data_IF_359702044533
#
_entry.id   IF_359702044533
#
_cell.length_a   1.000
_cell.length_b   1.000
_cell.length_c   1.000
_cell.angle_alpha   90.00
_cell.angle_beta   90.00
_cell.angle_gamma   90.00
#
_symmetry.space_group_name_H-M   'P 1'
#
loop_
_entity.id
_entity.type
_entity.pdbx_description
1 polymer ?
#
# COMPACT_ATOMS: atom_id res chain seq x y z
N UNK A 1 8.95 -6.77 -13.67
CA UNK A 1 8.44 -7.97 -13.39
C UNK A 1 9.31 -9.36 -13.00
N UNK A 2 10.17 -9.58 -12.14
CA UNK A 2 10.72 -10.79 -11.92
C UNK A 2 9.43 -12.24 -12.20
N UNK A 3 9.77 -12.99 -13.22
CA UNK A 3 8.81 -13.65 -13.79
C UNK A 3 9.35 -14.95 -12.36
N UNK A 4 8.72 -15.79 -11.47
CA UNK A 4 9.03 -16.40 -10.74
C UNK A 4 9.55 -17.84 -11.34
N UNK A 5 10.06 -18.22 -10.71
CA UNK A 5 10.96 -19.53 -11.01
C UNK A 5 9.73 -20.90 -11.90
N UNK A 6 9.76 -21.21 -12.58
CA UNK A 6 8.82 -22.12 -12.76
C UNK A 6 8.90 -22.81 -11.38
N UNK A 7 7.42 -23.68 -11.65
CA UNK A 7 6.84 -24.59 -10.44
C UNK A 7 7.38 -25.83 -11.39
N UNK A 8 7.89 -27.54 -10.55
CA UNK A 8 7.98 -28.86 -10.87
C UNK A 8 6.63 -28.94 -11.63
N UNK A 9 5.44 -28.43 -11.53
CA UNK A 9 4.52 -28.84 -12.07
C UNK A 9 4.26 -28.27 -13.56
N UNK A 10 4.25 -27.45 -13.62
CA UNK A 10 4.74 -26.65 -15.32
C UNK A 10 5.59 -27.61 -15.84
N UNK A 11 6.91 -27.85 -15.63
CA UNK A 11 8.16 -28.21 -16.41
C UNK A 11 7.53 -29.16 -16.81
N UNK A 12 6.75 -30.61 -15.60
CA UNK A 12 6.06 -31.49 -16.21
C UNK A 12 5.17 -31.79 -17.20
N UNK A 13 4.42 -30.97 -16.86
CA UNK A 13 2.94 -30.47 -17.68
C UNK A 13 3.01 -30.06 -19.35
N UNK A 14 4.18 -29.05 -19.44
CA UNK A 14 5.14 -28.54 -20.45
C UNK A 14 5.49 -29.65 -21.39
N UNK A 15 6.40 -30.43 -20.73
CA UNK A 15 7.53 -31.30 -21.12
C UNK A 15 6.06 -32.70 -21.71
N UNK A 16 5.40 -33.07 -20.75
CA UNK A 16 4.34 -34.35 -21.64
C UNK A 16 3.34 -33.57 -22.55
N UNK A 17 3.51 -32.53 -22.88
CA UNK A 17 2.76 -31.79 -23.76
C UNK A 17 3.61 -31.92 -25.42
N UNK A 18 4.47 -31.27 -24.68
CA UNK A 18 5.77 -31.17 -26.12
C UNK A 18 5.91 -32.59 -26.28
N UNK A 19 6.21 -33.56 -25.95
CA UNK A 19 6.07 -35.10 -25.85
C UNK A 19 5.16 -35.66 -26.91
N UNK A 20 3.69 -35.25 -26.45
CA UNK A 20 2.33 -35.16 -27.15
C UNK A 20 2.08 -34.71 -28.36
N UNK A 21 2.88 -33.51 -28.70
CA UNK A 21 2.84 -32.85 -29.79
C UNK A 21 3.61 -33.82 -30.53
N UNK A 22 4.92 -33.67 -30.58
CA UNK A 22 6.03 -34.70 -31.25
C UNK A 22 5.50 -35.93 -31.56
N UNK A 23 5.01 -36.41 -30.88
CA UNK A 23 3.88 -38.26 -31.13
C UNK A 23 2.73 -37.94 -32.21
N UNK A 24 2.40 -37.02 -32.35
CA UNK A 24 1.43 -36.50 -32.86
C UNK A 24 1.86 -36.18 -34.38
N UNK A 25 2.75 -35.32 -34.45
CA UNK A 25 3.34 -35.14 -35.66
C UNK A 25 3.73 -36.17 -36.50
N UNK A 26 4.86 -36.81 -35.87
CA UNK A 26 5.12 -38.32 -36.50
C UNK A 26 4.64 -39.66 -36.27
N UNK A 27 3.11 -39.79 -35.64
CA UNK A 27 2.31 -40.70 -36.11
C UNK A 27 2.18 -41.18 -37.65
N UNK A 28 1.96 -40.75 -38.25
CA UNK A 28 2.04 -41.04 -39.56
C UNK A 28 3.77 -41.21 -40.44
N UNK A 29 4.15 -42.32 -40.98
CA UNK A 29 5.28 -42.82 -41.14
C UNK A 29 5.16 -42.36 -42.79
N UNK A 30 6.49 -42.12 -43.25
CA UNK A 30 6.81 -41.85 -44.40
C UNK A 30 6.22 -42.98 -45.36
N UNK A 31 6.55 -44.62 -44.65
CA UNK A 31 5.46 -45.65 -45.70
C UNK A 31 4.37 -45.76 -45.61
N UNK A 32 3.54 -44.91 -44.86
CA UNK A 32 1.77 -44.79 -44.96
C UNK A 32 1.74 -43.73 -45.90
N UNK A 33 2.61 -42.65 -45.89
CA UNK A 33 2.97 -42.08 -47.65
C UNK A 33 3.05 -42.14 -48.17
N UNK A 34 3.86 -43.33 -48.69
CA UNK A 34 4.16 -43.77 -49.72
C UNK A 34 2.97 -44.45 -50.26
N UNK A 35 2.36 -44.98 -49.37
CA UNK A 35 0.97 -46.00 -49.95
C UNK A 35 -0.21 -45.51 -50.18
N UNK A 36 0.04 -44.10 -50.10
CA UNK A 36 -1.12 -43.48 -50.22
C UNK A 36 -1.05 -42.58 -51.82
N UNK A 37 0.75 -42.03 -52.17
CA UNK A 37 1.00 -41.51 -53.05
C UNK A 37 2.39 -42.44 -53.76
N UNK A 38 2.02 -43.89 -54.54
CA UNK A 38 2.99 -44.55 -54.95
C UNK A 38 3.57 -44.43 -56.10
N UNK A 39 2.57 -43.86 -56.58
CA UNK A 39 3.29 -43.43 -58.46
C UNK A 39 4.05 -42.35 -58.18
N UNK A 40 4.07 -41.13 -57.31
CA UNK A 40 4.81 -39.85 -57.27
C UNK A 40 6.29 -40.39 -56.18
N UNK A 41 6.18 -41.41 -55.47
CA UNK A 41 7.23 -41.58 -54.28
C UNK A 41 8.13 -42.81 -55.25
N UNK A 42 7.69 -43.47 -56.28
CA UNK A 42 8.60 -44.27 -57.22
C UNK A 42 9.30 -43.09 -57.88
N UNK A 43 8.47 -41.99 -58.78
CA UNK A 43 9.35 -41.17 -59.19
C UNK A 43 10.13 -40.20 -58.99
N UNK A 44 9.99 -40.32 -58.01
CA UNK A 44 10.62 -38.31 -57.26
C UNK A 44 10.88 -38.65 -55.71
N UNK A 45 11.51 -39.85 -55.59
CA UNK A 45 11.90 -40.37 -54.12
C UNK A 45 12.43 -38.88 -52.48
N UNK A 46 13.09 -38.27 -53.64
CA UNK A 46 13.91 -37.47 -52.38
C UNK A 46 12.79 -36.03 -52.28
N UNK A 47 12.11 -35.64 -53.64
CA UNK A 47 10.93 -34.56 -53.55
C UNK A 47 10.00 -35.24 -52.44
N UNK A 48 9.27 -36.46 -51.96
CA UNK A 48 8.21 -36.79 -52.06
C UNK A 48 8.43 -36.70 -50.54
N UNK A 49 9.48 -37.29 -49.97
CA UNK A 49 10.68 -37.37 -48.56
C UNK A 49 10.80 -35.43 -48.33
N UNK A 50 11.14 -34.87 -48.48
CA UNK A 50 11.43 -33.86 -48.56
C UNK A 50 10.08 -33.23 -47.84
N UNK A 51 9.03 -33.12 -48.49
CA UNK A 51 7.93 -32.61 -48.52
C UNK A 51 7.07 -33.46 -47.10
N UNK A 52 7.32 -34.95 -47.09
CA UNK A 52 6.67 -35.24 -45.97
C UNK A 52 7.43 -35.06 -44.41
N UNK A 53 8.57 -34.74 -44.84
CA UNK A 53 9.48 -33.95 -43.67
C UNK A 53 9.19 -32.65 -42.89
N UNK A 54 8.54 -31.75 -44.54
CA UNK A 54 7.96 -30.55 -44.09
C UNK A 54 6.66 -30.27 -43.54
N UNK A 55 5.76 -31.31 -44.35
CA UNK A 55 4.73 -31.57 -43.30
C UNK A 55 4.54 -31.71 -42.10
N UNK A 56 5.01 -32.72 -41.40
CA UNK A 56 5.13 -32.89 -40.66
C UNK A 56 6.46 -31.94 -39.45
N UNK A 57 7.21 -31.37 -39.98
CA UNK A 57 7.65 -29.61 -39.21
C UNK A 57 6.17 -28.45 -38.86
N UNK A 58 6.19 -28.62 -40.04
CA UNK A 58 4.94 -27.41 -40.51
C UNK A 58 3.77 -27.75 -39.34
N UNK A 59 2.94 -29.15 -39.30
CA UNK A 59 2.59 -29.44 -38.30
C UNK A 59 2.52 -29.40 -36.74
N UNK A 60 3.73 -29.54 -36.65
CA UNK A 60 4.24 -29.77 -35.06
C UNK A 60 4.34 -28.33 -34.48
N UNK A 61 5.42 -27.30 -35.35
CA UNK A 61 5.16 -25.83 -35.18
C UNK A 61 3.63 -25.52 -35.03
N UNK A 62 2.48 -25.64 -35.84
CA UNK A 62 1.44 -25.13 -36.14
C UNK A 62 0.89 -25.19 -34.71
N UNK A 63 0.72 -26.55 -34.51
CA UNK A 63 0.62 -26.68 -33.48
C UNK A 63 1.19 -26.45 -31.68
N UNK A 64 2.63 -26.45 -31.58
CA UNK A 64 3.38 -25.94 -30.81
C UNK A 64 2.88 -24.78 -30.66
N UNK A 65 2.79 -23.59 -31.54
CA UNK A 65 1.89 -22.47 -31.47
C UNK A 65 0.84 -21.73 -31.18
N UNK A 66 -0.25 -22.90 -31.76
CA UNK A 66 -1.57 -22.31 -31.09
C UNK A 66 -1.91 -23.04 -29.57
N UNK A 67 -0.90 -23.78 -28.92
CA UNK A 67 -1.12 -23.87 -27.82
C UNK A 67 -0.34 -22.84 -26.90
N UNK A 68 1.26 -21.95 -27.88
CA UNK A 68 1.32 -21.43 -26.46
C UNK A 68 0.93 -19.84 -26.78
N UNK A 69 -0.26 -19.87 -28.17
CA UNK A 69 -1.02 -18.54 -27.74
C UNK A 69 -1.98 -18.61 -26.75
N UNK A 70 -2.94 -20.10 -26.61
CA UNK A 70 -3.69 -20.55 -26.01
C UNK A 70 -3.18 -20.22 -23.95
N UNK A 71 -1.90 -20.45 -24.31
CA UNK A 71 -1.44 -20.59 -23.01
C UNK A 71 -1.19 -18.85 -22.18
N UNK A 72 -0.70 -18.19 -23.72
CA UNK A 72 -0.69 -16.44 -22.77
C UNK A 72 -2.32 -16.07 -22.72
N UNK A 73 -3.05 -16.80 -23.25
CA UNK A 73 -4.18 -16.33 -23.27
C UNK A 73 -5.08 -16.30 -22.05
N UNK A 74 -5.18 -17.97 -21.66
CA UNK A 74 -5.80 -18.65 -20.45
C UNK A 74 -4.62 -18.19 -19.12
N UNK A 75 -3.67 -17.55 -19.44
CA UNK A 75 -2.46 -17.23 -18.40
C UNK A 75 -2.42 -18.83 -17.54
N UNK A 76 -1.90 -20.25 -18.11
CA UNK A 76 -2.05 -21.31 -17.88
C UNK A 76 -0.61 -21.84 -17.01
N UNK A 77 0.28 -20.98 -17.38
CA UNK A 77 1.44 -21.07 -16.92
C UNK A 77 1.53 -20.04 -15.21
N UNK A 78 0.68 -19.13 -15.07
CA UNK A 78 0.65 -18.52 -13.82
C UNK A 78 -0.34 -19.66 -12.69
N UNK A 79 -1.49 -19.76 -13.64
CA UNK A 79 -2.55 -20.45 -12.39
C UNK A 79 -1.90 -21.91 -12.08
N UNK A 80 -1.23 -22.35 -13.28
CA UNK A 80 -0.24 -23.93 -13.16
C UNK A 80 0.66 -23.81 -11.66
N UNK A 81 1.29 -22.37 -11.94
CA UNK A 81 2.49 -22.16 -10.62
C UNK A 81 1.49 -21.80 -8.96
N UNK A 82 0.58 -21.04 -9.52
CA UNK A 82 -0.15 -20.69 -8.11
C UNK A 82 -1.26 -22.11 -7.96
N UNK A 83 -1.45 -23.21 -8.28
CA UNK A 83 -1.74 -24.14 -8.11
C UNK A 83 -0.81 -25.38 -7.13
N UNK A 84 0.53 -25.08 -7.81
CA UNK A 84 1.85 -25.17 -6.82
C UNK A 84 1.93 -24.93 -5.51
N UNK A 85 1.92 -23.63 -6.05
CA UNK A 85 2.18 -23.28 -4.31
C UNK A 85 1.00 -23.16 -3.17
N UNK A 86 0.02 -23.12 -3.75
CA UNK A 86 -1.33 -23.67 -2.66
C UNK A 86 -1.52 -25.24 -2.29
N UNK A 87 -1.02 -26.33 -3.44
CA UNK A 87 -0.75 -27.32 -2.65
C UNK A 87 0.37 -27.90 -2.18
N UNK A 88 1.82 -26.94 -2.56
CA UNK A 88 2.75 -27.32 -1.70
C UNK A 88 2.18 -26.65 -0.08
N UNK A 89 2.28 -25.39 -0.30
CA UNK A 89 1.78 -25.04 1.13
C UNK A 89 0.58 -25.52 1.79
N UNK A 90 -0.46 -26.22 1.22
CA UNK A 90 -1.58 -27.22 2.36
C UNK A 90 -0.89 -28.74 2.59
N UNK A 91 -0.30 -29.01 1.76
CA UNK A 91 0.83 -30.50 2.29
C UNK A 91 1.58 -29.58 3.37
N UNK A 92 2.36 -28.44 3.12
CA UNK A 92 3.46 -28.44 4.91
C UNK A 92 2.50 -28.02 5.83
N UNK A 93 0.85 -27.51 5.25
CA UNK A 93 0.01 -27.73 6.68
C UNK A 93 -0.52 -28.86 7.37
N UNK A 94 -0.75 -29.73 6.12
CA UNK A 94 -0.63 -31.55 6.85
C UNK A 94 0.20 -31.81 7.38
N UNK A 95 1.33 -31.68 6.79
CA UNK A 95 2.17 -32.36 7.59
C UNK A 95 2.57 -31.94 8.82
N UNK A 96 2.42 -30.17 8.90
CA UNK A 96 2.38 -30.20 10.60
C UNK A 96 1.10 -30.35 11.37
N UNK A 97 0.57 -30.91 11.11
CA UNK A 97 -1.11 -31.20 12.18
C UNK A 97 -2.13 -30.04 11.77
N UNK A 98 -2.00 -29.19 11.20
CA UNK A 98 -2.90 -28.05 10.37
C UNK A 98 -4.29 -28.70 10.17
N UNK A 99 -5.02 -29.62 10.51
CA UNK A 99 -5.97 -30.06 9.26
C UNK A 99 -7.26 -29.61 9.56
N UNK A 100 -7.73 -28.79 11.28
CA UNK A 100 -8.76 -28.30 11.77
C UNK A 100 -8.80 -26.96 11.99
N UNK A 101 -8.07 -26.36 10.63
CA UNK A 101 -8.32 -24.40 10.98
C UNK A 101 -9.34 -24.23 10.04
N UNK A 102 -9.82 -23.01 10.61
CA UNK A 102 -10.48 -21.82 10.50
C UNK A 102 -10.68 -21.80 8.80
N UNK A 103 -9.98 -21.35 8.17
CA UNK A 103 -9.12 -21.26 7.08
C UNK A 103 -9.37 -22.94 5.75
N UNK A 104 -10.00 -23.64 6.32
CA UNK A 104 -10.34 -24.82 5.43
C UNK A 104 -12.05 -24.41 4.67
N UNK A 105 -11.47 -25.00 3.07
CA UNK A 105 -12.41 -25.21 2.48
C UNK A 105 -13.26 -26.07 2.63
N UNK A 106 -14.94 -26.09 2.84
CA UNK A 106 -16.11 -26.41 2.91
C UNK A 106 -16.69 -27.40 1.82
N UNK A 107 -17.21 -27.72 1.13
CA UNK A 107 -18.49 -28.37 0.49
C UNK A 107 -19.28 -27.53 0.46
N UNK A 108 -19.92 -27.18 1.93
CA UNK A 108 -21.21 -26.35 2.07
C UNK A 108 -20.73 -24.99 2.46
N UNK A 109 -19.85 -24.14 2.03
CA UNK A 109 -19.38 -23.00 2.61
C UNK A 109 -20.37 -22.23 2.15
N UNK A 110 -21.22 -21.12 3.17
CA UNK A 110 -22.70 -20.79 2.66
C UNK A 110 -21.56 -18.99 1.70
N UNK A 111 -21.89 -18.91 0.51
CA UNK A 111 -21.20 -17.39 -0.40
C UNK A 111 -21.16 -16.05 0.58
N UNK A 112 -21.77 -16.06 1.27
CA UNK A 112 -21.58 -14.56 2.53
C UNK A 112 -20.07 -14.97 3.51
N UNK A 113 -20.18 -16.54 3.54
CA UNK A 113 -17.99 -16.98 4.23
C UNK A 113 -17.23 -16.66 3.04
N UNK A 114 -17.23 -17.17 1.82
CA UNK A 114 -16.29 -17.06 0.89
C UNK A 114 -16.13 -15.77 0.47
N UNK A 115 -17.04 -13.92 0.60
CA UNK A 115 -17.11 -12.80 0.10
C UNK A 115 -16.05 -12.51 1.41
N UNK A 116 -16.80 -12.57 2.71
CA UNK A 116 -16.33 -12.71 4.02
C UNK A 116 -14.80 -12.54 4.24
N UNK A 117 -14.45 -14.16 3.95
CA UNK A 117 -13.10 -14.69 3.55
C UNK A 117 -11.77 -13.48 3.04
N UNK A 118 -12.58 -13.42 1.52
CA UNK A 118 -11.80 -12.52 0.97
C UNK A 118 -11.53 -11.37 1.49
N UNK A 119 -12.50 -10.53 2.11
CA UNK A 119 -12.66 -9.29 2.15
C UNK A 119 -11.78 -8.98 3.09
N UNK A 120 -11.93 -9.79 4.06
CA UNK A 120 -11.45 -9.81 5.52
C UNK A 120 -9.92 -9.20 5.34
N UNK A 121 -9.32 -9.95 4.16
CA UNK A 121 -7.78 -9.88 3.90
C UNK A 121 -7.61 -8.37 3.73
N UNK A 122 -8.42 -8.08 2.82
CA UNK A 122 -8.33 -6.07 2.37
C UNK A 122 -8.31 -5.06 2.98
N UNK A 123 -9.50 -5.72 4.05
CA UNK A 123 -9.64 -5.14 5.12
C UNK A 123 -8.58 -4.57 6.47
N UNK A 124 -8.20 -5.75 6.44
CA UNK A 124 -7.34 -5.25 7.74
C UNK A 124 -6.31 -5.05 7.93
N UNK A 125 -5.57 -4.25 6.80
CA UNK A 125 -4.27 -3.37 6.23
C UNK A 125 -5.04 -1.95 6.89
N UNK A 126 -6.46 -1.87 6.14
CA UNK A 126 -7.34 -0.70 6.49
C UNK A 126 -7.44 -0.43 8.13
N UNK A 127 -8.27 -1.53 8.33
CA UNK A 127 -7.93 -1.53 9.59
C UNK A 127 -7.00 -0.95 10.98
N UNK A 128 -5.97 -1.55 10.48
CA UNK A 128 -4.52 -1.39 11.15
C UNK A 128 -4.11 0.28 10.96
N UNK A 129 -4.01 0.47 9.77
CA UNK A 129 -4.02 2.06 9.51
C UNK A 129 -4.70 3.34 10.12
N UNK A 130 -6.44 2.82 10.13
CA UNK A 130 -6.93 4.00 10.51
C UNK A 130 -6.86 3.91 12.35
N UNK A 131 -6.63 2.64 12.87
CA UNK A 131 -6.35 2.89 14.06
C UNK A 131 -4.69 3.17 14.46
N UNK A 132 -4.11 3.08 13.81
CA UNK A 132 -2.62 4.03 14.25
C UNK A 132 -3.23 5.47 13.86
N UNK A 133 -3.55 5.83 12.84
CA UNK A 133 -3.93 7.69 12.97
C UNK A 133 -4.92 7.65 14.38
N UNK A 134 -6.35 6.99 14.30
CA UNK A 134 -6.90 7.33 15.63
C UNK A 134 -6.00 7.21 16.67
N UNK A 135 -4.95 6.51 17.27
CA UNK A 135 -4.04 6.99 18.13
C UNK A 135 -3.15 8.33 17.85
N UNK A 136 -2.48 8.31 16.95
CA UNK A 136 -1.88 9.55 16.80
C UNK A 136 -2.93 10.60 16.85
N UNK A 137 -3.57 10.88 16.64
CA UNK A 137 -4.97 11.78 16.97
C UNK A 137 -5.19 12.20 18.36
N UNK A 138 -5.12 11.04 19.21
CA UNK A 138 -5.64 11.28 20.26
C UNK A 138 -4.40 11.30 21.26
N UNK A 139 -3.37 11.52 20.90
CA UNK A 139 -2.08 11.21 21.14
C UNK A 139 -2.03 13.26 20.96
N UNK A 140 -2.04 13.86 19.99
CA UNK A 140 -2.39 14.85 19.77
C UNK A 140 -3.11 15.75 20.77
N UNK A 141 -4.05 15.12 20.23
CA UNK A 141 -5.22 16.27 20.93
C UNK A 141 -4.76 16.35 22.95
N UNK A 142 -4.55 15.37 23.26
CA UNK A 142 -3.87 14.86 24.40
C UNK A 142 -2.96 16.13 25.01
N UNK A 143 -1.93 16.38 23.86
CA UNK A 143 -0.96 17.17 24.18
C UNK A 143 -1.79 18.90 24.11
N UNK A 144 -2.66 18.83 23.15
CA UNK A 144 -3.32 20.21 22.81
C UNK A 144 -3.57 20.81 23.89
N UNK A 145 -4.83 20.02 24.53
CA UNK A 145 -5.54 19.67 25.77
C UNK A 145 -4.56 20.45 27.05
N UNK A 146 -3.33 19.04 27.02
CA UNK A 146 -2.58 20.40 28.08
C UNK A 146 -1.71 21.50 27.71
N UNK A 147 -1.59 22.21 26.71
CA UNK A 147 -1.24 23.12 26.38
C UNK A 147 -2.16 23.89 26.36
N UNK A 148 -3.36 23.83 25.80
CA UNK A 148 -4.41 24.63 26.83
C UNK A 148 -4.34 25.20 27.95
N UNK A 149 -4.54 23.97 29.07
CA UNK A 149 -4.62 24.22 30.04
C UNK A 149 -3.36 25.10 30.57
N UNK A 150 -2.15 24.85 30.77
CA UNK A 150 -0.99 25.53 30.60
C UNK A 150 -1.05 27.05 30.09
N UNK A 151 -1.80 27.61 29.05
CA UNK A 151 -2.18 28.63 28.79
C UNK A 151 -2.83 29.23 29.55
N UNK A 152 -4.26 28.45 30.01
CA UNK A 152 -4.97 29.49 30.67
C UNK A 152 -4.77 29.33 31.59
N UNK A 153 -3.66 28.68 32.82
CA UNK A 153 -3.21 29.08 34.34
C UNK A 153 -2.00 30.10 33.76
N UNK A 154 -1.75 30.19 33.06
CA UNK A 154 -0.87 31.91 32.67
C UNK A 154 -1.46 32.98 32.30
N UNK A 155 -2.81 33.04 31.91
CA UNK A 155 -3.22 33.80 31.32
C UNK A 155 -4.03 34.19 32.71
N UNK A 156 -4.63 33.47 33.49
CA UNK A 156 -5.19 33.58 34.74
C UNK A 156 -4.40 34.32 35.81
N UNK A 157 -2.80 33.77 35.94
CA UNK A 157 -1.77 34.38 36.60
C UNK A 157 -1.56 35.72 35.98
N UNK A 158 -1.61 36.12 34.65
CA UNK A 158 -1.07 37.54 34.24
C UNK A 158 -2.28 38.75 34.60
N UNK A 159 -3.61 37.92 34.13
CA UNK A 159 -5.05 38.79 34.50
C UNK A 159 -4.80 39.36 36.38
N UNK A 160 -4.64 37.96 36.91
CA UNK A 160 -4.43 39.08 38.56
C UNK A 160 -3.20 39.71 38.82
N UNK A 161 -2.54 39.66 38.26
CA UNK A 161 -1.19 40.52 38.30
C UNK A 161 -1.05 41.76 37.37
N UNK A 162 -1.79 42.11 36.60
CA UNK A 162 -2.92 43.16 35.93
C UNK A 162 -3.65 43.90 36.71
N UNK A 163 -4.01 43.09 37.30
CA UNK A 163 -5.79 43.66 38.60
C UNK A 163 -4.61 44.24 39.76
N UNK A 164 -3.74 43.21 40.65
CA UNK A 164 -2.87 44.26 41.03
C UNK A 164 -2.29 45.04 41.08
N UNK A 165 -1.69 45.33 39.76
CA UNK A 165 -0.92 46.64 39.79
C UNK A 165 -2.17 47.50 38.74
N UNK A 166 -3.36 47.89 38.97
CA UNK A 166 -4.42 48.64 38.55
C UNK A 166 -4.63 49.12 39.93
N UNK A 167 -5.01 48.02 41.15
CA UNK A 167 -4.87 48.50 42.38
C UNK A 167 -3.96 49.64 42.58
N UNK A 168 -2.63 49.16 42.83
CA UNK A 168 -1.72 50.07 42.69
C UNK A 168 -1.83 51.70 42.02
N UNK A 169 -1.95 51.26 40.70
CA UNK A 169 -2.40 52.45 39.90
C UNK A 169 -3.34 53.80 40.60
N UNK A 170 -4.85 52.87 40.94
CA UNK A 170 -5.79 53.65 41.40
C UNK A 170 -5.44 54.05 43.17
N UNK A 171 -4.61 53.69 43.76
CA UNK A 171 -4.45 53.87 45.41
C UNK A 171 -2.87 55.38 45.02
N UNK A 172 -2.38 54.88 43.77
CA UNK A 172 -1.12 56.36 43.73
C UNK A 172 -2.15 57.47 42.88
N UNK A 173 -3.39 57.41 42.27
CA UNK A 173 -4.35 58.53 41.45
C UNK A 173 -4.87 58.90 42.94
N UNK A 174 -5.31 58.27 43.70
CA UNK A 174 -5.97 58.88 44.89
C UNK A 174 -4.86 59.42 46.04
N UNK A 175 -3.58 58.96 46.06
CA UNK A 175 -2.84 59.73 46.88
C UNK A 175 -2.51 60.93 46.20
N UNK A 176 -2.51 61.32 44.68
CA UNK A 176 -1.65 62.37 43.63
C UNK A 176 -2.60 63.02 43.64
N UNK A 177 -4.05 63.17 43.81
CA UNK A 177 -5.13 63.54 43.67
C UNK A 177 -5.64 64.71 44.81
N UNK A 178 -4.87 64.02 46.15
CA UNK A 178 -5.14 64.79 47.19
C UNK A 178 -3.64 65.63 47.42
N UNK A 179 -3.14 65.43 46.24
CA UNK A 179 -2.12 66.71 46.98
C UNK A 179 -2.62 68.09 46.68
N UNK A 180 -2.35 69.21 46.79
CA UNK A 180 -3.13 70.04 46.80
C UNK A 180 -1.86 71.10 45.75
N UNK A 181 -2.62 70.76 44.36
CA UNK A 181 -1.63 71.07 43.14
C UNK A 181 -1.44 72.81 42.93
N UNK A 182 -2.35 72.97 43.44
CA UNK A 182 -2.32 74.81 43.79
C UNK A 182 -1.21 75.11 44.73
N UNK A 183 -1.21 74.60 45.67
CA UNK A 183 -0.16 74.49 46.33
C UNK A 183 1.53 74.97 46.06
N UNK A 184 1.41 73.47 45.28
CA UNK A 184 2.53 73.13 44.54
C UNK A 184 2.67 74.30 43.01
N UNK A 185 1.81 74.50 42.61
CA UNK A 185 1.67 75.87 41.46
C UNK A 185 2.35 76.95 41.65
N UNK A 186 1.63 77.46 42.75
CA UNK A 186 2.33 78.88 43.75
C UNK A 186 3.81 78.42 43.85
N UNK A 187 4.06 77.32 44.86
CA UNK A 187 5.69 76.80 45.07
C UNK A 187 6.54 77.20 43.79
N UNK A 188 5.91 76.39 42.23
CA UNK A 188 6.72 76.36 41.31
C UNK A 188 6.88 77.53 40.66
N UNK A 189 6.19 78.42 40.65
CA UNK A 189 5.85 79.81 40.25
C UNK A 189 6.91 81.15 41.11
N UNK A 190 7.07 80.59 42.66
CA UNK A 190 8.01 81.70 43.21
C UNK A 190 9.54 81.27 42.86
N UNK A 191 9.53 79.54 42.87
CA UNK A 191 10.69 79.25 42.56
C UNK A 191 11.09 79.45 41.17
N UNK A 192 10.44 79.21 39.56
CA UNK A 192 10.98 79.64 39.28
C UNK A 192 10.90 81.51 38.51
N UNK A 193 10.52 82.15 39.43
CA UNK A 193 10.48 83.74 39.39
C UNK A 193 11.70 84.01 40.67
N UNK A 194 12.20 83.19 41.24
CA UNK A 194 13.28 82.93 42.24
C UNK A 194 14.76 83.04 41.32
N UNK A 195 14.39 82.02 40.00
CA UNK A 195 15.34 81.70 39.15
C UNK A 195 15.77 82.77 38.33
N UNK A 196 14.20 83.77 37.56
CA UNK A 196 14.65 84.42 37.00
C UNK A 196 15.10 85.86 37.22
N UNK A 197 14.93 86.09 39.00
CA UNK A 197 16.28 87.40 39.62
C UNK A 197 17.54 87.12 39.76
N UNK A 198 18.32 85.88 39.22
CA UNK A 198 19.24 85.65 39.72
C UNK A 198 19.75 85.33 37.72
N UNK A 199 19.27 86.34 37.00
CA UNK A 199 20.41 86.69 35.60
C UNK A 199 20.57 88.12 35.75
N UNK A 200 21.93 87.97 35.90
CA UNK A 200 22.17 90.40 35.60
C UNK A 200 22.34 90.05 34.12
N UNK A 201 22.72 91.48 33.76
CA UNK A 201 22.93 92.18 32.91
C UNK A 201 23.92 92.01 31.92
#
# INVERSE_FOLDING_TARGET
>A
MKTAPDSKRWTHFHSALQLAISRAAHKWTYEDFQECFTLWCKEEPHGAEGIFNTVSRHMEDQIHQSCENLFKEFNVRDSINTLHTVVSEARARKQRGEVDGKDIWKENLAPRAAVRARTVRVMEPELEHLRAQLKALEEENSALYAQCEDNNKKQHAADAKAAELLDILDDVYAKWSRLPQDEIGVWALESAENVGFAQPP
#
